data_IF_396146069401
#
_entry.id   IF_396146069401
#
_cell.length_a   1.000
_cell.length_b   1.000
_cell.length_c   1.000
_cell.angle_alpha   90.00
_cell.angle_beta   90.00
_cell.angle_gamma   90.00
#
_symmetry.space_group_name_H-M   'P 1'
#
loop_
_entity.id
_entity.type
_entity.pdbx_description
1 polymer ?
#
# COMPACT_ATOMS: atom_id res chain seq x y z
N UNK A 1 18.33 12.82 -3.86
CA UNK A 1 16.55 12.53 -4.11
C UNK A 1 15.90 13.58 -2.92
N UNK A 2 14.88 13.72 -3.12
CA UNK A 2 13.71 14.48 -2.78
C UNK A 2 12.41 13.83 -2.54
N UNK A 3 11.86 13.27 -1.23
CA UNK A 3 11.14 12.60 -1.14
C UNK A 3 9.59 13.74 -0.53
N UNK A 4 8.69 13.65 -1.02
CA UNK A 4 7.52 14.72 -0.53
C UNK A 4 6.46 13.62 -0.61
N UNK A 5 6.03 12.44 0.37
CA UNK A 5 4.64 11.71 0.64
C UNK A 5 3.87 12.84 1.00
N UNK A 6 2.85 12.40 0.77
CA UNK A 6 1.53 13.28 1.38
C UNK A 6 1.77 12.60 2.79
N UNK A 7 1.59 13.79 3.96
CA UNK A 7 1.87 13.59 5.31
C UNK A 7 0.66 14.24 5.78
N UNK A 8 -0.10 13.09 6.93
CA UNK A 8 -1.59 13.72 7.63
C UNK A 8 -1.77 12.69 8.70
N UNK A 9 -1.87 12.97 9.72
CA UNK A 9 -1.68 12.44 11.00
C UNK A 9 -2.70 11.28 10.90
N UNK A 10 -3.44 10.69 9.77
CA UNK A 10 -4.59 10.08 9.72
C UNK A 10 -3.69 8.89 8.57
N UNK A 11 -2.99 9.20 8.16
CA UNK A 11 -2.59 8.79 6.66
C UNK A 11 -0.87 7.76 7.14
N UNK A 12 -0.25 7.10 7.02
CA UNK A 12 1.01 6.55 6.91
C UNK A 12 1.49 5.67 5.49
N UNK A 13 0.71 5.09 4.77
CA UNK A 13 0.64 4.43 3.75
C UNK A 13 2.29 4.84 2.96
N UNK A 14 1.79 6.45 2.67
CA UNK A 14 2.74 7.35 1.24
C UNK A 14 3.82 7.14 1.99
N UNK A 15 4.00 7.50 3.08
CA UNK A 15 5.13 8.09 3.92
C UNK A 15 6.16 6.10 4.29
N UNK A 16 5.30 5.08 4.35
CA UNK A 16 5.85 3.97 4.24
C UNK A 16 6.54 3.48 3.28
N UNK A 17 6.08 3.65 1.75
CA UNK A 17 6.19 3.55 0.38
C UNK A 17 7.52 4.22 0.29
N UNK A 18 7.62 5.52 0.32
CA UNK A 18 8.91 6.42 0.62
C UNK A 18 9.96 6.04 1.55
N UNK A 19 9.82 5.96 2.70
CA UNK A 19 10.69 5.19 3.10
C UNK A 19 11.37 4.00 2.82
N UNK A 20 10.22 2.99 2.52
CA UNK A 20 11.06 1.62 2.28
C UNK A 20 12.05 2.13 0.62
N UNK A 21 11.63 2.82 -0.22
CA UNK A 21 12.28 3.05 -1.33
C UNK A 21 13.09 3.61 -1.18
N UNK A 22 13.36 4.72 -0.01
CA UNK A 22 14.67 5.39 0.11
C UNK A 22 15.65 4.64 1.07
N UNK A 23 15.23 4.14 2.01
CA UNK A 23 16.39 2.73 2.44
C UNK A 23 16.65 1.61 1.61
N UNK A 24 15.84 1.00 0.21
CA UNK A 24 16.87 0.10 -0.36
C UNK A 24 17.52 1.04 -1.40
N UNK A 25 17.62 1.95 -1.94
CA UNK A 25 18.38 2.77 -2.32
C UNK A 25 19.25 2.90 -1.80
N UNK A 26 19.80 3.36 -0.55
CA UNK A 26 20.47 4.30 0.33
C UNK A 26 21.39 3.06 1.18
N UNK A 27 20.50 1.83 1.09
CA UNK A 27 21.37 0.23 1.11
C UNK A 27 22.22 0.14 -0.18
N UNK A 28 21.54 0.14 -1.62
CA UNK A 28 22.02 -0.18 -2.64
C UNK A 28 23.75 0.86 -3.11
N UNK A 29 23.55 2.13 -3.04
CA UNK A 29 24.62 3.36 -3.36
C UNK A 29 25.21 4.03 -2.46
N UNK A 30 24.71 3.77 -1.13
CA UNK A 30 25.45 4.32 -0.13
C UNK A 30 25.80 5.53 -0.02
N UNK A 31 26.82 5.99 0.19
CA UNK A 31 27.48 7.71 0.54
C UNK A 31 27.39 8.43 -1.01
N UNK A 32 26.88 7.67 -2.08
CA UNK A 32 26.66 8.44 -3.21
C UNK A 32 25.43 8.69 -3.81
N UNK A 33 24.66 8.36 -2.53
CA UNK A 33 22.76 9.17 -2.62
C UNK A 33 22.83 9.65 -1.65
N UNK A 34 22.69 11.11 -1.74
CA UNK A 34 21.54 12.05 -0.47
C UNK A 34 20.15 11.79 -0.78
N UNK A 35 19.87 11.59 0.42
CA UNK A 35 17.91 11.62 0.22
C UNK A 35 17.79 12.52 1.66
N UNK A 36 16.77 13.30 1.12
CA UNK A 36 15.91 13.84 2.03
C UNK A 36 14.40 14.04 2.14
N UNK A 37 13.93 13.87 3.15
CA UNK A 37 12.26 13.99 3.44
C UNK A 37 11.79 15.22 3.44
N UNK A 38 10.61 15.79 3.14
CA UNK A 38 9.64 16.76 3.77
C UNK A 38 8.41 16.08 4.27
N UNK A 39 7.75 16.70 5.54
CA UNK A 39 6.90 15.67 6.51
C UNK A 39 6.31 16.80 7.14
N UNK A 40 4.89 16.71 7.37
CA UNK A 40 4.81 17.43 8.87
C UNK A 40 5.23 16.86 9.95
N UNK A 41 5.50 18.11 10.83
CA UNK A 41 6.00 17.76 12.28
C UNK A 41 5.00 16.87 13.24
N UNK A 42 3.58 17.04 13.19
CA UNK A 42 2.40 16.67 13.45
C UNK A 42 2.27 15.07 13.51
N UNK A 43 3.05 14.64 12.35
CA UNK A 43 2.83 13.20 11.81
C UNK A 43 3.85 12.44 13.29
N UNK A 44 3.11 11.36 13.63
CA UNK A 44 3.78 10.81 14.82
C UNK A 44 5.06 9.87 14.46
N UNK A 45 4.95 9.55 12.91
CA UNK A 45 6.54 9.07 12.23
C UNK A 45 7.50 10.14 11.82
N UNK A 46 7.38 11.57 12.05
CA UNK A 46 8.01 12.55 11.16
C UNK A 46 9.49 12.58 12.37
N UNK A 47 9.51 12.25 13.47
CA UNK A 47 10.33 12.46 14.24
C UNK A 47 11.11 11.14 14.39
N UNK A 48 11.06 10.09 13.29
CA UNK A 48 11.91 8.87 13.44
C UNK A 48 12.17 8.81 12.29
N UNK A 49 11.63 9.43 11.18
CA UNK A 49 12.52 9.37 9.98
C UNK A 49 13.81 9.29 9.86
N UNK A 50 14.85 8.29 9.53
CA UNK A 50 16.29 7.89 9.51
C UNK A 50 17.04 8.70 8.65
N UNK A 51 16.35 9.75 7.55
CA UNK A 51 16.61 10.99 6.90
C UNK A 51 16.57 12.06 7.06
N UNK A 52 17.56 12.76 6.66
CA UNK A 52 17.41 14.45 6.89
C UNK A 52 15.88 14.95 5.93
N UNK A 53 15.36 15.45 6.81
CA UNK A 53 14.17 16.05 7.20
C UNK A 53 13.65 17.50 7.14
N UNK A 54 13.18 18.06 6.00
CA UNK A 54 12.46 19.33 6.16
C UNK A 54 10.98 19.07 6.73
N UNK A 55 10.98 19.36 8.66
CA UNK A 55 9.67 19.49 9.22
C UNK A 55 8.68 20.69 9.24
N UNK A 56 7.56 20.61 8.12
CA UNK A 56 6.95 22.07 8.17
C UNK A 56 5.47 21.56 9.31
N UNK A 57 4.52 22.81 9.25
CA UNK A 57 3.66 22.80 10.27
C UNK A 57 2.69 21.83 9.78
N UNK A 58 2.45 22.27 8.22
CA UNK A 58 1.15 21.70 7.80
C UNK A 58 2.17 20.84 6.74
N UNK A 59 0.90 19.86 6.15
CA UNK A 59 1.32 19.18 4.60
C UNK A 59 1.88 20.02 4.05
N UNK A 60 3.11 19.28 2.94
CA UNK A 60 4.07 19.94 2.02
C UNK A 60 2.67 20.83 0.81
N UNK A 61 1.30 20.20 0.49
CA UNK A 61 0.52 20.66 -0.35
C UNK A 61 -0.04 21.80 0.41
N UNK A 62 -0.04 22.58 1.41
CA UNK A 62 -0.35 23.73 2.28
C UNK A 62 0.80 24.32 1.90
N UNK A 63 1.81 23.89 2.40
CA UNK A 63 3.06 25.30 2.45
C UNK A 63 3.72 25.19 1.56
N UNK A 64 3.21 25.45 -0.35
CA UNK A 64 3.91 25.58 -1.18
C UNK A 64 5.22 26.64 -1.32
N UNK A 65 5.46 27.51 -0.57
CA UNK A 65 6.32 28.55 -0.54
C UNK A 65 7.45 28.10 -0.31
N UNK A 66 7.65 27.13 1.33
CA UNK A 66 8.89 26.75 1.81
C UNK A 66 9.13 25.10 0.76
N UNK A 67 8.22 24.47 0.59
CA UNK A 67 8.83 23.57 -0.28
C UNK A 67 9.61 23.92 -1.78
N UNK A 68 8.96 24.91 -2.18
CA UNK A 68 9.64 25.50 -3.32
C UNK A 68 11.05 26.11 -2.99
N UNK A 69 11.11 26.73 -1.78
CA UNK A 69 12.69 27.44 -1.59
C UNK A 69 13.59 26.21 -1.28
N UNK A 70 13.20 24.75 -0.57
CA UNK A 70 13.76 24.04 -0.24
C UNK A 70 13.93 23.12 -1.66
N UNK A 71 13.14 23.24 -2.27
CA UNK A 71 13.66 22.32 -3.47
C UNK A 71 14.94 23.21 -4.52
N UNK A 72 14.51 24.66 -4.19
CA UNK A 72 15.82 25.36 -4.94
C UNK A 72 16.87 25.49 -4.24
N UNK A 73 16.93 25.59 -3.20
CA UNK A 73 18.09 25.11 -1.84
C UNK A 73 19.33 24.17 -2.36
N UNK A 74 18.27 22.88 -2.00
CA UNK A 74 18.25 21.34 -1.87
C UNK A 74 19.08 20.96 -3.52
N UNK A 75 18.36 21.44 -4.76
CA UNK A 75 18.78 21.23 -5.71
C UNK A 75 19.10 19.71 -6.56
N UNK A 76 17.88 18.80 -5.88
CA UNK A 76 17.64 17.30 -5.75
C UNK A 76 17.88 17.29 -7.60
N UNK A 77 18.16 15.71 -7.97
CA UNK A 77 18.39 14.96 -9.18
C UNK A 77 16.96 14.82 -9.50
N UNK A 78 16.11 14.25 -8.63
CA UNK A 78 14.59 13.95 -8.68
C UNK A 78 13.79 14.34 -7.94
N UNK A 79 12.73 14.64 -7.41
CA UNK A 79 11.72 14.59 -6.75
C UNK A 79 10.53 13.68 -6.80
N UNK A 80 10.42 13.24 -5.57
CA UNK A 80 9.23 11.83 -5.99
C UNK A 80 8.59 12.39 -4.75
N UNK A 81 6.94 12.74 -5.84
CA UNK A 81 5.46 13.37 -5.34
C UNK A 81 4.68 12.39 -4.93
N UNK A 82 4.83 11.80 -3.85
CA UNK A 82 3.55 10.26 -3.75
C UNK A 82 2.27 11.02 -3.11
N UNK A 83 1.44 11.22 -4.02
CA UNK A 83 -0.36 11.63 -3.84
C UNK A 83 0.41 12.96 -2.92
N UNK A 84 0.60 13.78 -3.21
CA UNK A 84 1.31 15.27 -3.12
C UNK A 84 1.84 15.68 -4.39
N UNK A 85 2.23 17.31 -4.19
CA UNK A 85 2.42 18.01 -4.90
C UNK A 85 1.78 19.46 -5.73
N UNK A 86 2.12 20.12 -5.74
CA UNK A 86 1.54 21.42 -6.35
C UNK A 86 2.17 21.80 -7.67
N UNK A 87 1.44 22.04 -8.63
CA UNK A 87 2.32 23.18 -10.15
C UNK A 87 3.62 23.36 -9.90
N UNK A 88 3.39 24.73 -8.54
CA UNK A 88 4.66 25.28 -8.70
C UNK A 88 5.77 24.95 -8.06
N UNK A 89 5.62 23.76 -7.01
CA UNK A 89 6.43 22.67 -6.37
C UNK A 89 7.36 22.08 -7.43
N UNK A 90 6.26 21.58 -8.35
CA UNK A 90 6.74 20.62 -9.82
C UNK A 90 7.52 21.81 -11.04
N UNK A 91 7.25 22.47 -11.13
CA UNK A 91 7.93 24.07 -11.71
C UNK A 91 9.40 24.43 -11.24
N UNK A 92 9.41 24.31 -9.78
CA UNK A 92 10.39 24.70 -8.86
C UNK A 92 11.70 23.84 -8.83
N UNK A 93 11.03 21.95 -8.89
CA UNK A 93 11.66 21.01 -9.45
C UNK A 93 12.26 21.07 -10.99
N UNK A 94 11.70 21.25 -11.85
CA UNK A 94 12.23 21.75 -13.17
C UNK A 94 12.94 22.80 -13.72
N UNK A 95 12.87 23.65 -12.57
CA UNK A 95 13.52 24.40 -12.50
C UNK A 95 15.40 24.62 -12.58
N UNK A 96 15.31 23.78 -11.63
CA UNK A 96 17.07 23.25 -10.98
C UNK A 96 17.02 21.78 -11.85
N UNK A 97 16.50 21.52 -12.57
CA UNK A 97 17.02 20.27 -13.24
C UNK A 97 16.78 19.30 -13.03
N UNK A 98 15.61 19.46 -11.99
CA UNK A 98 15.27 17.57 -11.40
C UNK A 98 14.33 17.03 -12.25
N UNK A 99 14.24 15.79 -12.18
CA UNK A 99 13.14 14.63 -12.92
C UNK A 99 11.88 15.03 -11.80
N UNK A 100 11.10 15.03 -12.46
CA UNK A 100 9.50 14.76 -11.32
C UNK A 100 9.02 13.69 -11.66
N UNK A 101 8.62 13.16 -10.39
CA UNK A 101 7.85 11.71 -10.28
C UNK A 101 6.58 11.80 -9.29
N UNK A 102 5.75 11.56 -10.26
CA UNK A 102 4.47 11.16 -9.42
C UNK A 102 3.72 10.19 -9.48
N UNK A 103 3.76 9.73 -8.26
CA UNK A 103 3.04 8.25 -7.54
C UNK A 103 1.60 8.58 -7.69
N UNK A 104 0.68 7.80 -8.00
CA UNK A 104 -0.58 7.76 -7.17
C UNK A 104 -1.17 6.58 -6.66
N UNK A 105 -2.51 6.72 -6.25
CA UNK A 105 -2.65 5.56 -5.49
C UNK A 105 -4.26 5.31 -6.30
N UNK A 106 -4.97 6.05 -6.47
CA UNK A 106 -6.24 5.75 -6.89
C UNK A 106 -7.28 6.89 -8.04
N UNK A 107 -8.54 6.96 -8.83
CA UNK A 107 -8.42 7.65 -9.95
C UNK A 107 -8.62 8.67 -9.63
N UNK A 108 -9.04 9.12 -8.22
CA UNK A 108 -8.91 10.77 -8.15
C UNK A 108 -7.51 11.49 -7.88
N UNK A 109 -6.82 10.86 -7.06
CA UNK A 109 -5.08 10.97 -7.24
C UNK A 109 -4.78 10.56 -8.58
N UNK A 110 -4.62 9.89 -9.54
CA UNK A 110 -4.35 9.62 -10.84
C UNK A 110 -4.50 10.94 -11.91
N UNK A 111 -5.68 11.42 -11.39
CA UNK A 111 -6.19 12.99 -12.35
C UNK A 111 -5.73 13.80 -12.08
N UNK A 112 -5.42 14.13 -10.41
CA UNK A 112 -5.00 15.49 -10.26
C UNK A 112 -3.05 15.32 -10.98
N UNK A 113 -2.61 14.18 -11.48
CA UNK A 113 -1.26 14.47 -12.18
C UNK A 113 -1.94 15.03 -13.53
N UNK A 114 -2.94 14.27 -14.01
CA UNK A 114 -3.57 14.68 -15.23
C UNK A 114 -3.74 15.87 -16.02
N UNK A 115 -3.78 17.01 -14.61
CA UNK A 115 -4.36 18.50 -14.75
C UNK A 115 -3.40 18.93 -16.26
N UNK A 116 -3.85 19.79 -16.73
CA UNK A 116 -2.78 20.61 -17.84
C UNK A 116 -1.35 21.31 -16.86
N UNK A 117 -1.72 21.88 -16.07
CA UNK A 117 -0.66 22.77 -15.49
C UNK A 117 0.00 21.91 -14.55
N UNK A 118 0.16 20.24 -14.84
CA UNK A 118 1.17 19.55 -14.11
C UNK A 118 1.71 18.28 -15.26
N UNK A 119 0.29 18.00 -15.98
CA UNK A 119 1.16 17.15 -16.41
C UNK A 119 2.39 16.88 -17.80
N UNK A 120 2.48 18.06 -18.00
CA UNK A 120 3.68 18.66 -18.76
C UNK A 120 4.79 18.82 -17.92
N UNK A 121 4.69 18.71 -16.49
CA UNK A 121 5.73 19.09 -15.86
C UNK A 121 6.33 17.21 -15.38
N UNK A 122 5.25 16.76 -15.50
CA UNK A 122 5.81 15.18 -14.85
C UNK A 122 6.60 14.30 -15.96
N UNK A 123 7.81 14.02 -15.57
CA UNK A 123 8.47 13.02 -16.46
C UNK A 123 8.05 11.45 -16.12
N UNK A 124 7.50 11.01 -15.05
CA UNK A 124 7.43 9.36 -14.93
C UNK A 124 5.83 9.71 -13.76
N UNK A 125 5.02 9.07 -14.48
CA UNK A 125 3.82 9.12 -13.63
C UNK A 125 3.62 7.07 -13.14
N UNK A 126 3.79 6.97 -11.95
CA UNK A 126 3.10 5.73 -11.44
C UNK A 126 2.16 6.07 -10.59
N UNK A 127 1.25 4.31 -10.64
CA UNK A 127 -0.69 4.18 -10.41
C UNK A 127 0.52 3.09 -9.43
N UNK A 128 0.24 2.98 -8.22
CA UNK A 128 0.15 1.61 -7.46
C UNK A 128 -0.50 1.05 -6.90
N UNK A 129 -1.60 0.94 -8.00
CA UNK A 129 -2.61 -0.28 -8.20
C UNK A 129 -2.43 -1.44 -9.37
N UNK A 130 -3.13 -2.28 -9.11
CA UNK A 130 -2.70 -2.94 -10.37
C UNK A 130 -4.25 -2.34 -11.41
N UNK A 131 -4.38 -2.88 -12.79
CA UNK A 131 -5.02 -2.35 -14.21
C UNK A 131 -6.59 -3.13 -13.52
N UNK A 132 -6.74 -4.16 -12.73
CA UNK A 132 -8.15 -4.49 -12.51
C UNK A 132 -9.05 -3.50 -11.28
N UNK A 133 -8.36 -2.93 -10.31
CA UNK A 133 -8.86 -1.92 -9.87
C UNK A 133 -8.79 -1.00 -10.01
N UNK A 134 -8.81 -0.02 -10.88
CA UNK A 134 -8.57 0.97 -10.92
C UNK A 134 -9.32 1.46 -12.25
N UNK A 135 -10.16 2.21 -12.84
CA UNK A 135 -10.68 2.72 -13.93
C UNK A 135 -10.15 3.07 -15.03
N UNK A 136 -9.73 2.68 -16.36
CA UNK A 136 -8.81 2.62 -17.49
C UNK A 136 -8.74 3.92 -17.24
N UNK A 137 -8.15 4.48 -18.44
CA UNK A 137 -8.05 6.29 -18.37
C UNK A 137 -9.03 6.75 -19.64
N UNK A 138 -10.03 7.17 -19.50
CA UNK A 138 -11.21 8.05 -20.37
C UNK A 138 -10.57 8.12 -22.14
N UNK A 139 -11.42 8.11 -22.71
CA UNK A 139 -10.71 8.13 -24.53
C UNK A 139 -9.62 9.94 -24.19
N UNK A 140 -11.12 10.91 -24.10
CA UNK A 140 -10.23 12.07 -23.72
C UNK A 140 -8.84 12.32 -22.69
N UNK A 141 -8.80 11.58 -21.90
CA UNK A 141 -7.33 11.67 -21.08
C UNK A 141 -6.54 11.10 -22.26
N UNK A 142 -6.75 9.86 -22.88
CA UNK A 142 -5.35 9.60 -23.91
C UNK A 142 -5.53 10.17 -24.82
N UNK A 143 -6.62 10.68 -25.37
CA UNK A 143 -6.26 11.83 -26.77
C UNK A 143 -5.43 13.13 -26.45
N UNK A 144 -5.70 13.83 -25.17
CA UNK A 144 -4.89 14.84 -24.17
C UNK A 144 -3.69 14.00 -23.99
N UNK A 145 -3.59 12.88 -23.35
CA UNK A 145 -2.01 12.79 -23.51
C UNK A 145 -1.39 12.31 -24.77
N UNK A 146 -2.08 11.51 -25.43
CA UNK A 146 -0.83 11.47 -27.11
C UNK A 146 -1.09 13.22 -27.51
N UNK A 147 -1.89 13.92 -27.60
CA UNK A 147 -1.70 15.14 -28.18
C UNK A 147 -0.54 16.04 -27.66
N UNK A 148 -0.47 16.03 -26.80
CA UNK A 148 0.61 17.14 -25.78
C UNK A 148 2.01 15.94 -25.61
N UNK A 149 1.67 15.16 -26.15
CA UNK A 149 3.02 14.21 -25.71
C UNK A 149 3.42 13.99 -24.49
N UNK A 150 2.63 13.82 -23.59
CA UNK A 150 2.86 13.45 -22.44
C UNK A 150 2.87 12.23 -21.43
N UNK A 151 3.53 12.36 -20.33
CA UNK A 151 3.49 10.38 -20.11
C UNK A 151 2.52 10.26 -19.26
N UNK A 152 2.52 8.67 -19.73
CA UNK A 152 1.04 8.15 -19.67
C UNK A 152 1.09 7.59 -18.25
N UNK A 153 0.45 7.22 -17.44
CA UNK A 153 0.01 7.19 -16.08
C UNK A 153 0.46 5.36 -16.13
N UNK A 154 1.50 4.77 -15.71
CA UNK A 154 1.78 3.14 -15.54
C UNK A 154 1.04 2.70 -14.25
N UNK A 155 0.46 1.91 -14.33
CA UNK A 155 0.11 0.97 -13.24
C UNK A 155 1.00 -0.21 -12.62
N UNK A 156 1.28 0.21 -11.66
CA UNK A 156 2.80 -1.03 -11.39
C UNK A 156 2.17 -1.98 -10.42
N UNK A 157 0.58 -1.62 -10.27
CA UNK A 157 0.95 -2.71 -9.20
C UNK A 157 0.37 -2.30 -7.54
N UNK A 158 0.19 -3.04 -6.57
CA UNK A 158 0.36 -2.91 -5.31
C UNK A 158 2.00 -2.71 -4.86
N UNK A 159 1.58 -1.73 -3.84
CA UNK A 159 3.36 -1.30 -3.55
C UNK A 159 3.64 -2.76 -2.72
N UNK A 160 4.49 -3.64 -2.81
CA UNK A 160 4.57 -4.89 -2.08
C UNK A 160 5.90 -5.21 -1.50
N UNK A 161 6.60 -5.24 -0.54
CA UNK A 161 7.65 -5.86 -0.22
C UNK A 161 7.74 -7.01 0.18
N UNK A 162 8.32 -8.21 -0.83
CA UNK A 162 8.29 -9.32 -0.30
C UNK A 162 9.42 -9.72 0.64
N UNK A 163 9.25 -10.51 1.59
CA UNK A 163 9.43 -11.07 3.02
C UNK A 163 10.70 -11.93 2.76
N UNK A 164 11.74 -12.17 3.07
CA UNK A 164 12.79 -13.22 2.45
C UNK A 164 12.31 -14.51 2.98
N UNK A 165 13.07 -15.61 2.94
CA UNK A 165 13.05 -16.67 3.59
C UNK A 165 13.46 -16.74 4.81
N UNK A 166 14.31 -16.42 5.67
CA UNK A 166 14.84 -16.16 6.53
C UNK A 166 13.19 -15.29 7.59
N UNK A 167 13.10 -14.29 6.70
CA UNK A 167 12.12 -13.50 7.61
C UNK A 167 10.55 -13.92 7.89
N UNK A 168 10.23 -14.48 6.98
CA UNK A 168 9.01 -15.72 6.94
C UNK A 168 9.19 -16.73 7.88
N UNK A 169 10.57 -17.73 7.79
CA UNK A 169 10.54 -18.77 8.78
C UNK A 169 11.16 -18.04 10.39
N UNK A 170 11.32 -17.04 10.55
CA UNK A 170 10.66 -16.30 11.91
C UNK A 170 10.18 -15.59 12.26
N UNK A 171 9.10 -15.23 11.42
CA UNK A 171 7.93 -15.16 12.15
C UNK A 171 7.12 -16.22 11.86
N UNK A 172 7.03 -17.20 11.09
CA UNK A 172 6.43 -18.65 11.61
C UNK A 172 7.20 -19.52 13.65
N UNK A 173 8.22 -19.02 13.25
CA UNK A 173 9.00 -19.41 14.63
C UNK A 173 8.46 -18.73 15.75
N UNK A 174 8.42 -17.67 15.96
CA UNK A 174 8.17 -16.40 16.60
C UNK A 174 6.47 -16.85 17.35
N UNK A 175 5.51 -17.05 16.16
CA UNK A 175 4.34 -17.61 16.78
C UNK A 175 3.60 -19.18 16.82
N UNK A 176 5.06 -19.93 16.79
CA UNK A 176 4.77 -21.33 16.63
C UNK A 176 3.90 -21.75 15.56
N UNK A 177 3.47 -20.98 14.37
CA UNK A 177 3.02 -21.60 13.41
C UNK A 177 3.66 -22.18 12.43
N UNK A 178 2.87 -23.02 11.58
CA UNK A 178 3.23 -23.93 10.35
C UNK A 178 2.83 -23.21 8.99
N UNK A 179 3.13 -22.73 7.70
CA UNK A 179 3.35 -22.48 6.60
C UNK A 179 2.29 -23.28 6.22
N UNK A 180 0.71 -22.47 5.67
CA UNK A 180 -0.54 -22.89 5.03
C UNK A 180 -1.42 -23.68 6.02
N UNK A 181 -0.80 -23.46 7.52
CA UNK A 181 -1.85 -24.32 8.35
C UNK A 181 -2.62 -23.36 9.96
N UNK A 182 -2.67 -22.02 9.11
CA UNK A 182 -3.42 -20.99 9.97
C UNK A 182 -3.82 -19.87 9.15
N UNK A 183 -4.80 -19.51 9.54
CA UNK A 183 -5.44 -17.86 8.91
C UNK A 183 -4.52 -16.62 9.70
N UNK A 184 -5.07 -15.68 8.59
CA UNK A 184 -4.54 -14.04 8.92
C UNK A 184 -5.99 -13.22 8.92
N UNK A 185 -6.17 -12.28 9.99
CA UNK A 185 -7.22 -11.22 10.22
C UNK A 185 -7.05 -10.23 10.32
N UNK A 186 -6.92 -8.98 9.65
CA UNK A 186 -6.58 -7.56 9.62
C UNK A 186 -8.18 -6.68 9.15
N UNK A 187 -8.62 -5.86 9.60
CA UNK A 187 -9.67 -4.71 9.66
C UNK A 187 -8.61 -3.48 9.34
N UNK A 188 -7.47 -3.80 8.78
CA UNK A 188 -7.04 -2.55 8.46
C UNK A 188 -6.21 -1.64 9.17
N UNK A 189 -6.52 -0.60 9.65
CA UNK A 189 -5.86 0.40 11.01
C UNK A 189 -6.39 0.03 12.30
N UNK A 190 -7.58 -0.64 11.87
CA UNK A 190 -8.21 -0.53 13.37
C UNK A 190 -9.26 0.35 14.31
N UNK A 191 -9.18 1.34 13.62
CA UNK A 191 -10.42 2.76 14.02
C UNK A 191 -11.48 2.37 13.57
N UNK A 192 -12.06 2.14 12.10
CA UNK A 192 -13.23 2.06 11.67
C UNK A 192 -14.31 1.23 12.55
N UNK A 193 -15.25 2.46 12.14
CA UNK A 193 -16.94 2.08 12.62
C UNK A 193 -17.94 1.77 11.54
N UNK A 194 -18.25 0.66 12.43
CA UNK A 194 -20.07 0.53 11.15
C UNK A 194 -21.03 0.37 11.66
N UNK A 195 -21.74 1.21 11.81
CA UNK A 195 -23.19 0.98 12.39
C UNK A 195 -23.13 1.30 14.01
N UNK A 196 -22.16 2.08 14.63
CA UNK A 196 -21.11 2.19 15.79
C UNK A 196 -20.34 0.80 16.51
N UNK A 197 -20.36 0.04 16.03
CA UNK A 197 -19.43 -1.39 15.99
C UNK A 197 -17.72 -0.99 15.52
N UNK A 198 -16.72 -1.07 16.24
CA UNK A 198 -15.68 -1.41 15.72
C UNK A 198 -15.46 -2.57 14.87
N UNK A 199 -14.70 -2.48 13.65
CA UNK A 199 -14.65 -3.42 12.23
C UNK A 199 -14.05 -4.43 13.04
N UNK A 200 -12.78 -3.79 13.73
CA UNK A 200 -12.11 -4.89 14.03
C UNK A 200 -12.42 -5.84 15.14
N UNK A 201 -13.30 -5.81 16.10
CA UNK A 201 -14.13 -6.37 16.68
C UNK A 201 -15.15 -7.08 15.82
N UNK A 202 -15.53 -7.09 15.13
CA UNK A 202 -16.55 -7.80 14.15
C UNK A 202 -15.62 -8.68 13.52
N UNK A 203 -14.24 -8.38 13.32
CA UNK A 203 -13.30 -8.91 12.54
C UNK A 203 -12.65 -10.71 13.30
N UNK A 204 -12.36 -10.10 14.87
CA UNK A 204 -12.25 -10.67 15.97
C UNK A 204 -13.00 -12.02 16.12
N UNK A 205 -14.58 -11.26 16.28
CA UNK A 205 -15.48 -12.45 16.33
C UNK A 205 -15.82 -13.36 15.31
N UNK A 206 -15.40 -12.61 13.98
CA UNK A 206 -15.48 -13.80 12.70
C UNK A 206 -14.28 -15.05 13.13
N UNK A 207 -13.07 -14.15 13.30
CA UNK A 207 -12.02 -15.12 13.42
C UNK A 207 -12.16 -15.92 14.74
N UNK A 208 -12.87 -15.90 16.02
CA UNK A 208 -13.48 -17.36 16.51
C UNK A 208 -13.84 -18.25 16.43
N UNK A 209 -15.11 -17.93 15.31
CA UNK A 209 -16.21 -18.73 14.51
C UNK A 209 -14.89 -19.24 13.58
N UNK A 210 -14.39 -18.97 12.97
CA UNK A 210 -13.91 -19.53 11.73
C UNK A 210 -12.50 -20.56 12.60
N UNK A 211 -11.83 -20.57 13.56
CA UNK A 211 -11.19 -20.85 14.78
C UNK A 211 -11.93 -22.45 15.01
N UNK A 212 -13.00 -22.26 15.59
CA UNK A 212 -13.97 -23.14 16.25
C UNK A 212 -14.68 -23.79 14.85
N UNK A 213 -14.61 -23.75 13.81
CA UNK A 213 -15.66 -24.53 12.48
C UNK A 213 -14.40 -25.40 11.47
N UNK A 214 -13.07 -24.70 11.44
CA UNK A 214 -12.40 -25.13 10.37
C UNK A 214 -11.16 -26.02 11.28
N UNK A 215 -10.91 -25.61 13.33
CA UNK A 215 -9.54 -26.20 13.83
C UNK A 215 -8.40 -25.84 13.19
N UNK A 216 -8.51 -24.21 12.10
CA UNK A 216 -7.48 -23.85 11.73
C UNK A 216 -7.23 -22.89 12.59
N UNK A 217 -5.17 -22.46 13.40
CA UNK A 217 -5.20 -21.25 14.15
C UNK A 217 -5.27 -20.33 13.31
N UNK A 218 -5.89 -19.21 14.72
CA UNK A 218 -5.86 -17.69 13.95
C UNK A 218 -4.83 -16.95 14.32
N UNK A 219 -4.75 -15.95 13.75
CA UNK A 219 -3.94 -14.68 13.78
C UNK A 219 -4.56 -13.61 13.47
N UNK A 220 -4.70 -12.73 14.69
CA UNK A 220 -5.38 -11.37 14.11
C UNK A 220 -4.60 -9.88 14.42
N UNK A 221 -4.67 -9.01 13.72
CA UNK A 221 -3.63 -8.03 13.92
C UNK A 221 -4.75 -7.03 13.41
N UNK A 222 -4.90 -6.17 14.93
CA UNK A 222 -6.23 -5.27 15.04
C UNK A 222 -5.99 -3.67 14.36
N UNK A 223 -3.80 -3.49 14.18
CA UNK A 223 -4.26 -2.70 13.64
C UNK A 223 -3.46 -1.29 14.87
N UNK A 224 -2.70 -0.17 14.16
CA UNK A 224 -2.58 1.08 14.88
C UNK A 224 -3.54 1.72 15.98
N UNK A 225 -4.43 2.00 15.65
CA UNK A 225 -5.35 3.00 15.55
C UNK A 225 -6.67 2.07 16.47
N UNK A 226 -6.37 0.79 16.58
CA UNK A 226 -7.35 -0.02 17.95
C UNK A 226 -6.79 0.44 19.08
N UNK A 227 -8.28 1.18 19.88
CA UNK A 227 -8.26 1.85 21.28
C UNK A 227 -8.15 1.16 22.28
N UNK A 228 -8.44 0.06 22.16
CA UNK A 228 -9.45 -1.10 23.27
C UNK A 228 -8.04 -2.06 23.63
N UNK A 229 -8.10 -2.67 24.74
CA UNK A 229 -7.01 -3.44 25.20
C UNK A 229 -7.37 -4.89 24.35
N UNK A 230 -6.22 -5.40 24.13
CA UNK A 230 -6.50 -6.80 23.05
C UNK A 230 -6.96 -7.76 23.88
N UNK A 231 -8.17 -8.43 23.24
CA UNK A 231 -8.43 -9.91 23.86
C UNK A 231 -7.47 -10.96 24.07
N UNK A 232 -7.94 -11.58 25.20
CA UNK A 232 -7.19 -13.06 24.98
C UNK A 232 -8.28 -13.98 24.51
N UNK A 233 -7.25 -15.33 23.94
CA UNK A 233 -7.76 -16.46 23.92
C UNK A 233 -6.89 -17.21 23.28
N UNK A 234 -7.42 -18.85 23.75
CA UNK A 234 -6.90 -19.75 23.41
C UNK A 234 -6.45 -19.96 21.81
N UNK A 235 -7.97 -20.17 21.28
CA UNK A 235 -7.93 -20.08 19.59
C UNK A 235 -7.12 -19.34 18.81
N UNK A 236 -6.96 -18.02 19.43
CA UNK A 236 -6.47 -16.53 18.40
C UNK A 236 -5.20 -15.69 19.33
N UNK A 237 -4.29 -15.99 18.26
CA UNK A 237 -3.23 -15.23 18.44
C UNK A 237 -3.35 -13.09 18.49
N UNK A 238 -3.62 -12.88 19.60
CA UNK A 238 -4.13 -11.75 19.37
C UNK A 238 -3.10 -10.52 19.30
N UNK A 239 -2.60 -9.87 17.78
CA UNK A 239 -1.78 -8.86 17.90
C UNK A 239 -2.18 -7.49 17.69
N UNK A 240 -1.03 -6.49 18.37
CA UNK A 240 -1.70 -5.22 18.00
C UNK A 240 -0.85 -5.05 16.49
N UNK A 241 -0.78 -3.52 16.24
CA UNK A 241 0.05 -3.46 15.00
C UNK A 241 1.39 -3.68 14.62
N UNK A 242 1.53 -4.81 13.79
CA UNK A 242 3.12 -5.30 13.18
C UNK A 242 3.94 -4.27 12.49
N UNK A 243 5.22 -4.40 12.23
CA UNK A 243 5.72 -3.69 11.36
C UNK A 243 5.42 -4.52 9.70
N UNK A 244 5.62 -3.73 9.21
CA UNK A 244 5.30 -3.64 7.32
C UNK A 244 5.94 -5.69 6.94
N UNK A 245 6.94 -5.96 7.11
CA UNK A 245 7.97 -6.43 6.28
C UNK A 245 7.15 -7.78 7.55
N UNK A 246 7.39 -7.64 8.83
CA UNK A 246 6.60 -8.89 9.33
C UNK A 246 4.98 -9.28 9.08
N UNK A 247 4.13 -8.51 9.16
CA UNK A 247 3.35 -8.78 8.58
C UNK A 247 2.94 -9.42 7.34
N UNK A 248 3.72 -8.77 6.50
CA UNK A 248 3.80 -9.19 5.37
C UNK A 248 4.24 -10.58 5.05
N UNK A 249 5.31 -11.11 5.97
CA UNK A 249 5.59 -12.36 6.24
C UNK A 249 4.53 -13.01 6.18
N UNK A 250 3.98 -13.04 7.64
CA UNK A 250 2.59 -13.95 8.34
C UNK A 250 1.65 -13.97 6.58
N UNK A 251 1.42 -12.72 6.43
CA UNK A 251 0.38 -13.06 5.45
C UNK A 251 0.38 -13.87 4.34
N UNK A 252 2.29 -13.59 3.83
CA UNK A 252 2.44 -14.73 2.67
C UNK A 252 2.37 -16.09 2.67
N UNK A 253 2.32 -16.13 4.26
CA UNK A 253 2.55 -17.96 4.66
C UNK A 253 1.11 -18.39 5.59
N UNK A 254 -0.18 -17.36 5.46
CA UNK A 254 -1.11 -17.93 5.91
C UNK A 254 -1.77 -19.16 4.36
N UNK A 255 -2.90 -19.37 5.02
CA UNK A 255 -3.95 -20.85 3.89
C UNK A 255 -4.87 -19.81 3.52
N UNK A 256 -5.30 -18.89 4.20
CA UNK A 256 -6.26 -18.29 3.81
C UNK A 256 -6.29 -16.59 4.50
N UNK A 257 -6.82 -15.47 4.15
CA UNK A 257 -6.80 -14.20 4.82
C UNK A 257 -8.37 -14.41 4.85
N UNK A 258 -8.77 -13.08 6.22
CA UNK A 258 -9.91 -12.45 6.09
C UNK A 258 -9.12 -10.77 6.01
N UNK A 259 -9.42 -9.95 4.96
CA UNK A 259 -8.85 -8.79 5.52
C UNK A 259 -10.35 -7.46 4.95
N UNK A 260 -10.01 -6.32 5.09
CA UNK A 260 -11.08 -5.32 4.81
C UNK A 260 -10.44 -4.99 3.19
N UNK A 261 -11.36 -4.17 2.46
CA UNK A 261 -10.67 -3.92 1.42
C UNK A 261 -9.61 -2.89 0.97
N UNK A 262 -8.71 -2.98 1.74
CA UNK A 262 -7.93 -1.30 1.88
C UNK A 262 -6.69 -2.01 0.87
N UNK A 263 -5.47 -1.47 1.42
CA UNK A 263 -4.05 -1.80 0.34
C UNK A 263 -3.41 -3.12 1.30
N UNK A 264 -4.25 -3.71 1.94
CA UNK A 264 -3.52 -4.62 2.13
C UNK A 264 -4.55 -5.89 1.49
N UNK A 265 -5.12 -5.66 1.18
CA UNK A 265 -5.95 -6.76 0.18
C UNK A 265 -4.95 -6.61 -0.99
N UNK A 266 -4.91 -5.80 -1.66
CA UNK A 266 -3.91 -5.74 -2.78
C UNK A 266 -2.55 -6.11 -2.43
N UNK A 267 -2.16 -6.57 -1.43
CA UNK A 267 -0.72 -7.04 -0.90
C UNK A 267 -0.91 -8.03 -0.33
N UNK A 268 -2.23 -9.00 -0.02
CA UNK A 268 -2.69 -10.77 -0.01
C UNK A 268 -2.90 -11.41 -1.90
N UNK A 269 -3.28 -10.08 -2.32
CA UNK A 269 -3.22 -10.67 -3.99
C UNK A 269 -1.93 -10.46 -4.35
N UNK A 270 -1.06 -9.50 -4.31
CA UNK A 270 0.54 -10.00 -4.66
C UNK A 270 0.91 -10.90 -4.46
N UNK A 271 0.93 -11.23 -3.27
CA UNK A 271 1.72 -12.16 -2.29
C UNK A 271 0.84 -14.02 -2.94
N UNK A 272 -0.35 -13.77 -3.41
CA UNK A 272 -0.63 -15.01 -4.06
C UNK A 272 -1.32 -15.49 -2.63
N UNK A 273 -2.12 -15.06 -1.59
CA UNK A 273 -3.14 -15.59 -0.07
C UNK A 273 -4.41 -15.59 -0.68
N UNK A 274 -4.98 -17.11 -0.97
CA UNK A 274 -6.77 -16.62 -0.73
C UNK A 274 -7.04 -15.85 0.27
N UNK A 275 -7.88 -14.87 -0.34
CA UNK A 275 -8.68 -14.17 0.41
C UNK A 275 -10.31 -13.79 0.32
N UNK A 276 -10.47 -13.74 1.80
CA UNK A 276 -12.32 -13.50 1.53
C UNK A 276 -11.89 -11.79 2.27
N UNK A 277 -12.41 -11.44 1.48
CA UNK A 277 -12.41 -9.67 2.03
C UNK A 277 -13.99 -8.43 1.98
N UNK A 278 -13.78 -8.09 3.20
CA UNK A 278 -15.42 -7.55 3.32
C UNK A 278 -14.74 -5.57 3.43
N UNK A 279 -15.97 -5.08 2.45
CA UNK A 279 -15.56 -3.42 2.49
C UNK A 279 -15.86 -2.84 4.15
N UNK A 280 -15.36 -2.42 4.94
CA UNK A 280 -15.11 -1.22 6.02
C UNK A 280 -15.30 0.39 6.11
N UNK A 281 -15.65 0.88 4.63
CA UNK A 281 -15.36 2.29 4.34
C UNK A 281 -16.40 2.06 3.07
N UNK A 282 -16.67 3.39 2.50
CA UNK A 282 -17.78 3.36 1.09
C UNK A 282 -16.61 3.38 -0.03
N UNK A 283 -15.01 3.73 -0.04
CA UNK A 283 -14.24 3.82 -1.20
C UNK A 283 -13.55 2.42 -0.77
N UNK A 284 -14.27 1.74 -0.34
CA UNK A 284 -13.64 0.10 -0.15
C UNK A 284 -14.70 -0.50 -1.54
N UNK A 285 -16.25 -0.77 -1.24
CA UNK A 285 -17.00 -1.11 -2.03
C UNK A 285 -16.50 -1.37 -3.75
N UNK A 286 -16.12 -0.43 -4.26
CA UNK A 286 -15.93 -0.73 -5.84
C UNK A 286 -14.84 -1.47 -5.70
N UNK A 287 -13.66 -1.47 -4.98
CA UNK A 287 -12.47 -2.21 -4.98
C UNK A 287 -12.67 -3.71 -4.63
N UNK A 288 -13.27 -4.20 -3.63
CA UNK A 288 -13.58 -5.35 -2.80
C UNK A 288 -14.24 -6.01 -4.27
N UNK A 289 -15.33 -5.60 -4.85
CA UNK A 289 -15.82 -5.94 -6.37
C UNK A 289 -15.00 -6.17 -7.32
N UNK A 290 -14.31 -4.98 -7.68
CA UNK A 290 -13.42 -5.14 -8.92
C UNK A 290 -12.04 -6.49 -8.44
N UNK A 291 -11.49 -6.36 -7.05
CA UNK A 291 -10.70 -7.52 -7.01
C UNK A 291 -11.69 -8.83 -6.62
N UNK A 292 -12.92 -9.24 -6.65
CA UNK A 292 -13.65 -10.22 -6.41
C UNK A 292 -13.87 -10.79 -8.29
N UNK A 293 -13.89 -10.00 -8.88
CA UNK A 293 -14.40 -10.25 -10.46
C UNK A 293 -12.75 -10.84 -10.76
N UNK A 294 -11.46 -10.76 -10.31
CA UNK A 294 -10.66 -11.67 -10.57
C UNK A 294 -10.54 -13.14 -9.83
N UNK A 295 -11.19 -13.36 -9.54
CA UNK A 295 -11.47 -14.77 -9.08
C UNK A 295 -10.40 -15.30 -7.98
N UNK A 296 -9.86 -14.59 -7.46
CA UNK A 296 -8.57 -14.82 -6.54
C UNK A 296 -9.06 -14.52 -5.40
N UNK A 297 -10.40 -13.81 -5.31
CA UNK A 297 -10.69 -13.19 -4.09
C UNK A 297 -12.32 -13.66 -3.82
N UNK A 298 -13.01 -13.51 -3.07
CA UNK A 298 -14.19 -13.52 -2.37
C UNK A 298 -15.31 -12.72 -1.13
N UNK A 299 -16.07 -11.93 -1.90
CA UNK A 299 -16.72 -10.50 -1.10
C UNK A 299 -17.41 -11.51 0.04
N UNK A 300 -17.39 -10.79 0.71
CA UNK A 300 -18.53 -11.29 2.18
C UNK A 300 -18.83 -9.78 2.87
N UNK A 301 -20.20 -9.89 2.90
CA UNK A 301 -20.98 -8.73 4.08
C UNK A 301 -20.00 -8.68 5.12
N UNK A 302 -20.20 -7.52 6.03
CA UNK A 302 -19.23 -7.08 6.89
C UNK A 302 -20.43 -7.78 8.24
N UNK A 303 -20.67 -9.58 8.24
CA UNK A 303 -21.49 -10.30 9.08
C UNK A 303 -20.49 -11.34 9.40
N UNK A 304 -20.79 -11.74 10.88
CA UNK A 304 -20.09 -13.01 11.19
C UNK A 304 -20.12 -14.46 10.78
N UNK A 305 -21.66 -14.50 10.31
CA UNK A 305 -22.03 -15.65 9.96
C UNK A 305 -21.81 -15.53 7.84
N UNK A 306 -21.90 -14.76 7.24
CA UNK A 306 -21.55 -14.50 6.22
C UNK A 306 -20.18 -15.18 5.95
N UNK A 307 -19.17 -14.02 6.83
CA UNK A 307 -17.39 -14.21 6.69
C UNK A 307 -17.50 -15.68 6.80
N UNK A 308 -17.98 -16.60 7.96
CA UNK A 308 -17.58 -17.65 8.29
C UNK A 308 -17.95 -18.73 7.32
N UNK A 309 -18.71 -18.60 7.11
CA UNK A 309 -19.59 -19.46 5.82
C UNK A 309 -18.53 -19.39 4.58
N UNK A 310 -18.27 -18.91 3.88
CA UNK A 310 -17.30 -18.04 2.53
C UNK A 310 -15.96 -18.39 2.99
N UNK A 311 -15.54 -18.10 4.29
CA UNK A 311 -13.85 -19.46 4.33
C UNK A 311 -14.14 -20.21 4.62
N UNK A 312 -14.92 -21.02 5.10
CA UNK A 312 -15.58 -22.48 4.44
C UNK A 312 -15.22 -22.94 3.50
N UNK A 313 -16.53 -22.25 2.41
CA UNK A 313 -16.60 -22.94 1.40
C UNK A 313 -15.56 -22.46 0.52
N UNK A 314 -14.48 -21.47 1.11
CA UNK A 314 -12.61 -21.18 0.17
C UNK A 314 -12.19 -22.30 0.22
N UNK A 315 -12.25 -22.52 1.93
CA UNK A 315 -11.52 -23.94 2.39
C UNK A 315 -11.62 -25.35 1.79
N UNK A 316 -12.94 -25.62 1.46
CA UNK A 316 -13.24 -26.78 0.48
C UNK A 316 -12.14 -27.09 -0.58
N UNK A 317 -11.15 -27.87 -0.76
CA UNK A 317 -10.41 -28.53 -1.66
C UNK A 317 -10.77 -28.04 -3.10
N UNK A 318 -11.75 -28.35 -3.73
CA UNK A 318 -12.15 -27.70 -4.90
C UNK A 318 -12.13 -26.31 -5.30
N UNK A 319 -12.58 -25.87 -4.03
CA UNK A 319 -12.59 -24.27 -4.48
C UNK A 319 -11.48 -23.63 -4.17
N UNK A 320 -10.60 -24.00 -2.74
CA UNK A 320 -9.22 -23.83 -2.74
C UNK A 320 -7.90 -23.87 -3.75
N UNK A 321 -7.87 -24.71 -4.35
CA UNK A 321 -7.35 -25.12 -5.36
C UNK A 321 -7.64 -24.15 -6.86
N UNK A 322 -8.92 -24.09 -6.95
CA UNK A 322 -9.36 -23.32 -8.34
C UNK A 322 -8.68 -21.85 -7.86
N UNK A 323 -9.25 -21.17 -6.53
CA UNK A 323 -8.48 -19.75 -6.30
C UNK A 323 -7.04 -19.68 -6.70
N UNK A 324 -6.39 -20.71 -5.99
CA UNK A 324 -4.77 -20.57 -6.09
C UNK A 324 -4.27 -20.90 -7.44
N UNK A 325 -5.10 -21.70 -8.19
CA UNK A 325 -4.95 -21.67 -9.42
C UNK A 325 -4.92 -20.93 -10.46
N UNK A 326 -5.90 -19.69 -9.98
CA UNK A 326 -6.16 -18.19 -10.66
C UNK A 326 -5.00 -17.18 -10.26
N UNK A 327 -4.17 -17.08 -9.36
CA UNK A 327 -3.33 -16.55 -9.34
C UNK A 327 -2.31 -16.58 -10.48
N UNK A 328 -2.55 -17.89 -10.99
CA UNK A 328 -1.13 -18.03 -12.29
C UNK A 328 -1.52 -16.95 -13.52
N UNK A 329 -3.17 -16.53 -13.56
CA UNK A 329 -3.35 -15.77 -14.45
C UNK A 329 -3.04 -14.43 -14.33
N UNK A 330 -3.15 -13.71 -13.11
CA UNK A 330 -2.79 -12.25 -12.91
C UNK A 330 -1.11 -12.11 -13.19
N UNK A 331 -1.02 -11.21 -13.85
CA UNK A 331 0.10 -10.51 -13.99
C UNK A 331 0.84 -10.20 -12.34
N UNK A 332 1.21 -10.50 -11.99
CA UNK A 332 2.59 -10.24 -10.71
C UNK A 332 3.28 -9.29 -11.03
N UNK A 333 2.68 -7.91 -11.41
CA UNK A 333 3.70 -6.65 -10.98
C UNK A 333 4.07 -6.37 -10.00
N UNK A 334 5.07 -6.17 -10.12
CA UNK A 334 6.12 -6.44 -8.72
C UNK A 334 6.22 -5.05 -8.26
N UNK A 335 5.49 -3.97 -8.24
CA UNK A 335 5.62 -2.26 -7.95
C UNK A 335 6.62 -1.72 -7.75
N UNK A 336 7.16 -2.33 -6.68
CA UNK A 336 8.53 -2.13 -5.59
C UNK A 336 9.56 -2.23 -6.74
N UNK A 337 10.13 -2.96 -7.20
CA UNK A 337 10.61 -3.25 -8.61
C UNK A 337 10.89 -2.33 -9.66
N UNK A 338 9.52 -2.26 -10.35
CA UNK A 338 9.48 -1.73 -11.04
C UNK A 338 9.60 0.24 -10.88
N UNK A 339 9.43 0.29 -9.49
CA UNK A 339 9.62 1.57 -8.56
C UNK A 339 10.84 2.10 -8.72
N UNK A 340 11.90 1.05 -7.94
CA UNK A 340 12.93 1.15 -8.20
C UNK A 340 14.01 0.90 -9.09
N UNK A 341 13.69 0.39 -10.28
CA UNK A 341 14.49 0.60 -11.20
C UNK A 341 14.12 1.65 -12.03
N UNK A 342 12.69 2.11 -11.78
CA UNK A 342 12.37 3.71 -12.72
C UNK A 342 13.25 4.71 -12.21
N UNK A 343 13.47 5.05 -10.54
CA UNK A 343 14.19 5.87 -9.92
C UNK A 343 16.02 5.47 -9.94
N UNK A 344 16.20 4.22 -9.97
CA UNK A 344 17.44 4.11 -10.75
C UNK A 344 18.51 5.03 -12.22
N UNK A 345 17.22 4.36 -12.99
CA UNK A 345 17.35 4.63 -14.38
C UNK A 345 17.20 6.40 -14.66
N UNK A 346 16.20 7.32 -14.00
CA UNK A 346 16.41 8.42 -13.93
C UNK A 346 17.58 9.10 -12.88
N UNK A 347 18.24 8.37 -12.10
CA UNK A 347 19.28 8.95 -11.73
C UNK A 347 20.71 8.70 -12.22
N UNK A 348 20.45 7.11 -13.07
CA UNK A 348 22.14 7.49 -14.24
C UNK A 348 21.64 8.34 -15.62
N UNK A 349 20.23 8.29 -15.84
CA UNK A 349 20.40 9.24 -17.03
C UNK A 349 20.71 10.52 -16.93
N UNK A 350 20.65 11.36 -15.46
CA UNK A 350 21.38 12.26 -15.00
C UNK A 350 23.03 12.33 -15.15
N UNK A 351 23.30 11.63 -15.02
CA UNK A 351 24.86 11.72 -15.32
C UNK A 351 25.43 10.93 -16.19
N UNK A 352 25.39 10.72 -17.37
CA UNK A 352 25.69 10.61 -18.50
C UNK A 352 25.25 11.84 -19.25
#
# INVERSE_FOLDING_TARGET
>A
LLFIPVSSPEGIGEYMRSLQLAQTLKAEYGKQLDIHFILNKHTAYAKNCPFPTLLLNQSATKENTHVCQFIKQYKPDAVLFDCAGRAEQMKAAKKVGAKVVFISQHAKKRAKGLKLNRAGLIDTHWVVQPDYCIEPLSWYEKLKLSMLSLAYPANVGPFTVFASAQQKSDALTRYQLKEKEFFIVNAGSGGHTLNGQNCADIYYKAGLNIAKETGLKGVVVFGPNYTKSLPKSDELICLPSQEGTEFLALLSQAKVALLSAGDTLLQAIALQTPTIACAISKDQNERVVRCASTGVVKEAELDILDITQKIKELLLEPNYNNTVGQYKSLESVHSFDVITKGVKALLIGNKL
#
